data_IF_811340458712
#
_entry.id   IF_811340458712
#
_cell.length_a   1.000
_cell.length_b   1.000
_cell.length_c   1.000
_cell.angle_alpha   90.00
_cell.angle_beta   90.00
_cell.angle_gamma   90.00
#
_symmetry.space_group_name_H-M   'P 1'
#
loop_
_entity.id
_entity.type
_entity.pdbx_description
1 polymer ?
#
# COMPACT_ATOMS: atom_id res chain seq x y z
N UNK A 1 -21.34 -11.44 5.27
CA UNK A 1 -19.80 -12.28 5.80
C UNK A 1 -19.37 -12.26 4.61
N UNK A 2 -17.82 -11.60 4.52
CA UNK A 2 -17.03 -11.36 3.69
C UNK A 2 -16.69 -12.76 2.81
N UNK A 3 -17.63 -12.79 2.01
CA UNK A 3 -16.98 -14.51 1.49
C UNK A 3 -16.56 -14.13 0.13
N UNK A 4 -14.85 -14.62 -0.44
CA UNK A 4 -14.27 -14.69 -0.84
C UNK A 4 -13.45 -13.72 -1.25
N UNK A 5 -12.08 -13.78 -1.83
CA UNK A 5 -10.93 -13.30 -2.95
C UNK A 5 -11.09 -11.82 -1.88
N UNK A 6 -11.22 -11.13 -0.60
CA UNK A 6 -10.55 -9.69 -0.37
C UNK A 6 -9.16 -10.17 0.15
N UNK A 7 -8.16 -10.38 -1.13
CA UNK A 7 -6.89 -10.51 -0.61
C UNK A 7 -5.68 -9.26 -0.85
N UNK A 8 -5.11 -8.84 -0.25
CA UNK A 8 -4.40 -7.16 -1.09
C UNK A 8 -3.29 -8.12 -1.11
N UNK A 9 -2.91 -7.90 -2.79
CA UNK A 9 -1.28 -8.21 -3.55
C UNK A 9 -0.47 -7.18 -3.48
N UNK A 10 0.63 -7.15 -3.02
CA UNK A 10 1.71 -6.59 -2.76
C UNK A 10 2.72 -7.39 -4.13
N UNK A 11 3.22 -5.96 -5.19
CA UNK A 11 4.33 -6.46 -5.71
C UNK A 11 5.59 -5.25 -5.78
N UNK A 12 6.29 -5.69 -5.66
CA UNK A 12 7.78 -4.65 -5.41
C UNK A 12 8.41 -4.37 -7.22
N UNK A 13 8.28 -3.47 -6.60
CA UNK A 13 8.59 -2.64 -8.20
C UNK A 13 9.83 -2.25 -8.09
N UNK A 14 10.80 -2.38 -8.82
CA UNK A 14 12.69 -1.98 -8.86
C UNK A 14 12.97 -2.62 -10.32
N UNK A 15 13.60 -1.71 -10.82
CA UNK A 15 13.73 -2.02 -12.42
C UNK A 15 15.50 -2.58 -11.85
N UNK A 16 15.73 -3.92 -11.45
CA UNK A 16 16.59 -4.39 -11.33
C UNK A 16 17.89 -4.81 -12.86
N UNK A 17 17.74 -3.89 -13.64
CA UNK A 17 18.48 -4.00 -14.97
C UNK A 17 20.10 -3.13 -14.48
N UNK A 18 20.78 -3.30 -13.45
CA UNK A 18 21.79 -3.05 -13.19
C UNK A 18 22.95 -3.83 -12.21
N UNK A 19 22.89 -5.13 -13.68
CA UNK A 19 23.97 -5.97 -13.25
C UNK A 19 25.37 -5.35 -13.46
N UNK A 20 25.67 -5.50 -12.11
CA UNK A 20 26.92 -4.84 -11.58
C UNK A 20 28.03 -4.41 -12.38
N UNK A 21 27.75 -2.93 -12.31
CA UNK A 21 28.80 -2.01 -12.38
C UNK A 21 28.37 -0.34 -12.09
N UNK A 22 28.56 -0.87 -10.68
CA UNK A 22 29.13 0.94 -9.84
C UNK A 22 27.69 1.87 -10.68
N UNK A 23 26.68 1.95 -9.27
CA UNK A 23 25.94 2.61 -8.57
C UNK A 23 26.41 4.23 -9.57
N UNK A 24 25.53 4.37 -10.47
CA UNK A 24 25.20 5.71 -11.22
C UNK A 24 23.59 5.95 -11.33
N UNK A 25 22.75 6.44 -10.35
CA UNK A 25 21.70 6.79 -9.96
C UNK A 25 21.36 7.71 -11.38
N UNK A 26 20.71 7.30 -12.10
CA UNK A 26 20.30 8.02 -13.08
C UNK A 26 18.92 8.43 -12.69
N UNK A 27 18.83 10.29 -13.06
CA UNK A 27 17.92 10.39 -12.31
C UNK A 27 16.68 10.43 -12.89
N UNK A 28 16.50 9.69 -13.88
CA UNK A 28 15.06 9.86 -15.05
C UNK A 28 14.68 8.53 -14.23
N UNK A 29 15.41 7.41 -13.73
CA UNK A 29 14.77 6.44 -13.40
C UNK A 29 13.68 6.54 -12.61
N UNK A 30 12.62 5.52 -12.32
CA UNK A 30 11.38 5.40 -11.20
C UNK A 30 12.37 4.85 -10.37
N UNK A 31 11.73 5.80 -9.03
CA UNK A 31 12.56 5.08 -7.63
C UNK A 31 10.95 4.23 -7.07
N UNK A 32 11.71 2.84 -6.69
CA UNK A 32 11.49 1.52 -6.34
C UNK A 32 10.41 1.91 -5.61
N UNK A 33 8.65 0.91 -5.45
CA UNK A 33 8.01 1.42 -4.80
C UNK A 33 7.42 0.48 -4.58
N UNK A 34 6.46 -0.30 -3.46
CA UNK A 34 5.46 -1.02 -3.20
C UNK A 34 4.18 -0.66 -4.56
N UNK A 35 3.58 -1.78 -5.17
CA UNK A 35 1.93 -1.40 -5.29
C UNK A 35 1.36 -2.56 -4.65
N UNK A 36 0.27 -2.34 -4.06
CA UNK A 36 -0.84 -2.77 -3.36
C UNK A 36 -2.08 -2.79 -4.43
N UNK A 37 -2.67 -3.76 -4.28
CA UNK A 37 -3.97 -4.26 -5.50
C UNK A 37 -4.98 -4.56 -3.94
N UNK A 38 -6.30 -4.10 -4.54
CA UNK A 38 -7.21 -5.24 -3.84
C UNK A 38 -8.56 -5.15 -4.46
N UNK A 39 -9.28 -5.89 -3.97
CA UNK A 39 -10.69 -5.89 -5.30
C UNK A 39 -12.00 -5.12 -4.26
N UNK A 40 -12.53 -4.59 -4.51
CA UNK A 40 -13.63 -3.70 -3.80
C UNK A 40 -15.03 -3.86 -4.68
N UNK A 41 -16.29 -4.60 -3.76
CA UNK A 41 -17.40 -5.34 -4.31
C UNK A 41 -18.45 -4.15 -3.89
N UNK A 42 -19.24 -4.02 -4.54
CA UNK A 42 -20.52 -3.31 -4.08
C UNK A 42 -21.84 -4.62 -3.53
N UNK A 43 -21.71 -4.36 -1.88
CA UNK A 43 -22.77 -5.82 -1.76
C UNK A 43 -23.89 -5.42 -1.26
N UNK A 44 -24.26 -4.11 -1.11
CA UNK A 44 -25.36 -3.74 -1.26
C UNK A 44 -26.72 -3.48 -2.38
N UNK A 45 -27.15 -2.94 -1.77
CA UNK A 45 -28.88 -3.30 -2.95
C UNK A 45 -28.87 -2.12 -4.13
N UNK A 46 -28.00 -1.39 -3.64
CA UNK A 46 -28.35 0.34 -4.48
C UNK A 46 -26.62 0.66 -5.41
N UNK A 47 -26.86 1.26 -6.40
CA UNK A 47 -25.10 1.68 -6.81
C UNK A 47 -24.56 2.69 -5.88
N UNK A 48 -23.69 2.63 -5.46
CA UNK A 48 -22.44 3.55 -4.52
C UNK A 48 -21.56 3.38 -5.27
N UNK A 49 -20.17 4.26 -4.80
CA UNK A 49 -18.83 5.08 -4.75
C UNK A 49 -18.46 4.40 -3.65
N UNK A 50 -17.26 3.69 -2.98
CA UNK A 50 -16.53 3.95 -1.79
C UNK A 50 -15.03 4.42 -1.62
N UNK A 51 -15.11 5.53 -0.83
CA UNK A 51 -13.67 5.33 -0.90
C UNK A 51 -12.89 4.72 0.06
N UNK A 52 -12.00 3.95 -0.55
CA UNK A 52 -10.87 2.47 0.22
C UNK A 52 -9.47 4.03 0.51
N UNK A 53 -9.57 3.82 2.17
CA UNK A 53 -8.38 4.63 2.60
C UNK A 53 -7.11 3.44 3.24
N UNK A 54 -5.59 3.63 3.17
CA UNK A 54 -4.77 2.98 3.51
C UNK A 54 -3.84 3.44 3.87
N UNK A 55 -4.06 2.72 5.33
CA UNK A 55 -3.12 3.41 6.49
C UNK A 55 -1.97 2.27 6.71
N UNK A 56 -0.83 2.63 7.09
CA UNK A 56 0.12 1.82 7.96
C UNK A 56 0.49 2.04 8.97
N UNK A 57 1.15 0.94 9.96
CA UNK A 57 1.23 0.16 11.18
C UNK A 57 3.12 0.60 10.99
N UNK A 58 3.54 1.30 11.47
CA UNK A 58 5.20 1.23 11.35
C UNK A 58 5.53 0.08 12.10
N UNK A 59 6.65 -1.02 12.15
CA UNK A 59 8.00 -1.10 12.80
C UNK A 59 7.65 -0.50 14.13
N UNK A 60 8.02 -1.29 15.60
CA UNK A 60 8.07 -0.45 16.47
C UNK A 60 9.38 0.18 16.64
N UNK A 61 10.21 0.12 16.17
CA UNK A 61 11.21 0.89 16.08
C UNK A 61 11.39 2.68 15.31
N UNK A 62 10.39 2.12 14.62
CA UNK A 62 10.11 3.50 14.09
C UNK A 62 9.30 4.98 14.78
N UNK A 63 9.00 4.68 16.50
CA UNK A 63 8.32 5.19 17.30
C UNK A 63 7.06 6.32 16.02
N UNK A 64 6.41 5.91 15.44
CA UNK A 64 5.34 6.41 14.23
C UNK A 64 4.11 6.28 15.52
N UNK A 65 3.42 7.41 15.44
CA UNK A 65 2.25 6.68 15.92
C UNK A 65 1.25 5.69 15.14
N UNK A 66 0.48 4.76 15.89
CA UNK A 66 -0.11 3.48 15.89
C UNK A 66 -0.73 3.23 14.25
N UNK A 67 -1.16 4.60 13.92
CA UNK A 67 -1.90 4.29 12.35
C UNK A 67 -1.63 5.59 11.17
N UNK A 68 -0.99 5.50 10.44
CA UNK A 68 -0.67 6.88 9.45
C UNK A 68 -1.40 6.35 8.24
N UNK A 69 -2.28 7.37 8.08
CA UNK A 69 -2.84 7.53 6.44
C UNK A 69 -2.07 7.84 5.10
N UNK A 70 -2.16 6.87 4.02
CA UNK A 70 -0.59 7.15 3.74
C UNK A 70 -1.42 7.17 1.73
N UNK A 71 -2.46 6.82 1.71
CA UNK A 71 -2.94 6.75 0.34
C UNK A 71 -4.88 6.71 0.37
N UNK A 72 -5.43 7.32 0.00
CA UNK A 72 -7.04 6.87 -0.66
C UNK A 72 -7.09 6.61 -1.78
N UNK A 73 -8.37 5.68 -2.32
CA UNK A 73 -8.78 6.21 -3.51
C UNK A 73 -10.19 5.77 -3.51
N UNK A 74 -10.90 6.69 -4.24
CA UNK A 74 -12.47 6.54 -4.82
C UNK A 74 -12.94 5.41 -6.06
N UNK A 75 -13.96 4.45 -6.17
CA UNK A 75 -14.17 3.43 -7.02
C UNK A 75 -14.81 4.71 -7.92
N UNK A 76 -14.98 4.10 -9.18
CA UNK A 76 -15.93 4.74 -9.92
C UNK A 76 -17.68 4.06 -9.23
N UNK A 77 -18.64 4.56 -9.77
CA UNK A 77 -20.02 3.97 -9.30
C UNK A 77 -20.17 2.68 -9.58
N UNK A 78 -20.21 1.66 -8.65
CA UNK A 78 -20.51 0.51 -8.55
C UNK A 78 -21.91 -0.27 -8.46
N UNK A 79 -22.45 -0.88 -9.87
CA UNK A 79 -24.21 -1.84 -9.59
C UNK A 79 -23.61 -2.69 -8.15
N UNK A 80 -24.96 -3.16 -7.98
CA UNK A 80 -24.80 -3.96 -7.13
C UNK A 80 -24.28 -5.41 -7.44
N UNK A 81 -23.64 -6.20 -6.54
CA UNK A 81 -22.47 -7.06 -7.23
C UNK A 81 -20.74 -6.66 -8.27
N UNK A 82 -21.03 -6.00 -8.47
CA UNK A 82 -20.28 -5.12 -9.56
C UNK A 82 -18.88 -5.26 -8.52
N UNK A 83 -17.87 -5.90 -8.95
CA UNK A 83 -16.20 -5.46 -8.51
C UNK A 83 -15.10 -4.62 -9.34
N UNK A 84 -14.69 -4.18 -8.85
CA UNK A 84 -13.68 -3.18 -9.33
C UNK A 84 -12.11 -3.51 -8.52
N UNK A 85 -11.22 -3.32 -9.37
CA UNK A 85 -10.05 -3.47 -8.53
C UNK A 85 -9.02 -1.96 -8.48
N UNK A 86 -8.75 -1.77 -7.23
CA UNK A 86 -8.11 -0.43 -7.43
C UNK A 86 -6.75 -0.53 -6.71
N UNK A 87 -5.61 0.13 -6.72
CA UNK A 87 -3.95 0.19 -6.97
C UNK A 87 -3.88 1.34 -5.92
N UNK A 88 -2.60 1.08 -5.16
CA UNK A 88 -1.86 1.83 -4.46
C UNK A 88 -0.71 2.16 -4.52
N UNK A 89 0.46 3.04 -4.74
CA UNK A 89 1.55 3.00 -4.55
C UNK A 89 1.92 3.44 -3.45
N UNK A 90 2.70 2.70 -2.64
CA UNK A 90 3.72 2.78 -1.22
C UNK A 90 5.16 3.27 -1.48
N UNK A 91 5.69 4.54 -1.77
CA UNK A 91 7.11 5.12 -2.36
C UNK A 91 7.58 4.99 -1.35
N UNK A 92 9.25 4.98 -1.37
CA UNK A 92 10.06 4.47 -0.43
C UNK A 92 9.96 5.79 0.81
N UNK A 93 9.36 7.07 0.04
CA UNK A 93 9.33 8.32 1.15
C UNK A 93 7.88 7.93 2.02
N UNK A 94 7.02 7.33 1.54
CA UNK A 94 5.91 7.03 2.70
C UNK A 94 6.46 5.71 3.62
N UNK A 95 7.26 5.10 3.56
CA UNK A 95 8.34 4.12 4.63
C UNK A 95 9.21 4.68 5.08
N UNK A 96 9.70 6.02 4.76
CA UNK A 96 10.70 6.78 5.64
C UNK A 96 10.17 7.17 6.57
N UNK A 97 11.05 7.38 7.50
CA UNK A 97 10.79 8.65 8.80
C UNK A 97 11.89 10.37 8.87
N UNK A 98 11.01 10.99 9.22
CA UNK A 98 11.86 12.46 9.44
C UNK A 98 13.11 12.39 10.73
N UNK A 99 14.50 11.77 10.70
CA UNK A 99 15.55 12.08 11.66
C UNK A 99 16.34 12.92 11.06
N UNK A 100 16.09 14.10 11.08
CA UNK A 100 16.86 15.28 10.57
C UNK A 100 16.95 15.11 9.01
N UNK A 101 17.29 13.70 8.15
CA UNK A 101 16.97 13.33 7.14
C UNK A 101 15.91 12.21 7.00
N UNK A 102 15.13 12.22 5.68
CA UNK A 102 14.47 11.01 5.13
C UNK A 102 15.02 10.00 5.52
N UNK A 103 14.84 8.69 6.76
CA UNK A 103 15.52 7.44 6.40
C UNK A 103 14.16 6.04 6.75
N UNK A 104 14.21 5.32 5.29
CA UNK A 104 13.65 4.17 5.23
C UNK A 104 13.83 3.79 6.57
N UNK A 105 12.16 3.12 7.12
CA UNK A 105 12.09 2.12 8.21
C UNK A 105 12.46 0.78 7.40
N UNK A 106 13.47 0.16 7.93
CA UNK A 106 13.75 -1.36 7.33
C UNK A 106 12.16 -2.27 8.92
N UNK A 107 11.56 -2.87 8.02
CA UNK A 107 10.70 -3.94 8.77
C UNK A 107 9.49 -4.12 8.38
N UNK A 108 9.18 -5.23 9.36
CA UNK A 108 7.32 -5.12 9.08
C UNK A 108 6.52 -4.54 9.01
N UNK A 109 5.94 -4.04 7.73
CA UNK A 109 4.95 -2.95 8.23
C UNK A 109 3.41 -4.00 7.75
N UNK A 110 2.75 -3.28 9.08
CA UNK A 110 1.16 -3.97 8.67
C UNK A 110 0.50 -2.42 7.69
N UNK A 111 -0.55 -2.86 6.60
CA UNK A 111 -1.67 -2.19 5.49
C UNK A 111 -2.59 -2.36 6.31
N UNK A 112 -3.55 -1.14 6.52
CA UNK A 112 -5.06 -1.30 6.45
C UNK A 112 -5.73 -0.71 5.96
N UNK A 113 -6.61 -1.39 5.58
CA UNK A 113 -7.46 -1.10 4.58
C UNK A 113 -9.28 -0.60 4.81
N UNK A 114 -9.46 0.55 5.05
CA UNK A 114 -10.83 0.47 5.47
C UNK A 114 -11.75 2.07 5.13
N UNK A 115 -13.06 1.94 5.39
CA UNK A 115 -13.57 3.16 4.71
C UNK A 115 -13.17 4.22 6.17
N UNK A 116 -13.26 3.82 7.26
CA UNK A 116 -12.09 5.06 7.92
C UNK A 116 -11.13 4.48 8.89
N UNK A 117 -10.56 5.20 9.90
CA UNK A 117 -9.31 4.75 10.46
C UNK A 117 -10.13 3.99 11.56
N UNK A 118 -11.43 4.09 11.57
CA UNK A 118 -11.85 3.17 12.82
C UNK A 118 -12.43 1.76 12.19
N UNK A 119 -12.64 1.69 10.53
CA UNK A 119 -13.32 1.07 10.40
C UNK A 119 -12.44 -0.07 9.32
N UNK A 120 -11.27 -0.57 9.68
CA UNK A 120 -10.82 -1.41 9.15
C UNK A 120 -10.87 -2.89 8.71
N UNK A 121 -11.42 -3.10 7.24
CA UNK A 121 -12.07 -4.17 6.70
C UNK A 121 -11.34 -5.18 6.06
N UNK A 122 -9.93 -5.05 5.75
CA UNK A 122 -8.80 -5.64 5.45
C UNK A 122 -7.70 -5.17 5.73
N UNK A 123 -6.56 -6.28 6.02
CA UNK A 123 -5.39 -6.22 6.96
C UNK A 123 -4.23 -7.27 6.12
N UNK A 124 -2.83 -6.90 6.47
CA UNK A 124 -1.54 -7.80 5.40
C UNK A 124 -0.42 -6.68 5.85
N UNK A 125 0.51 -7.69 5.76
CA UNK A 125 1.67 -7.43 6.10
C UNK A 125 2.93 -7.75 4.86
N UNK A 126 3.80 -6.43 4.66
CA UNK A 126 4.65 -6.63 3.96
C UNK A 126 6.20 -6.33 4.58
N UNK A 127 7.26 -6.67 4.06
CA UNK A 127 8.73 -6.42 4.97
C UNK A 127 9.28 -5.88 3.51
N UNK A 128 9.71 -4.82 3.92
CA UNK A 128 11.22 -3.93 3.50
C UNK A 128 12.80 -4.55 3.84
N UNK A 129 13.06 -5.15 4.61
CA UNK A 129 14.38 -6.28 4.13
C UNK A 129 14.73 -7.03 3.38
N UNK A 130 13.67 -7.00 2.61
CA UNK A 130 13.64 -7.83 1.30
C UNK A 130 13.67 -6.92 -0.13
N UNK A 131 14.39 -6.44 -0.42
CA UNK A 131 14.12 -6.14 -1.78
C UNK A 131 13.86 -7.19 -2.59
N UNK A 132 12.54 -8.35 -3.14
CA UNK A 132 13.04 -9.25 -4.05
C UNK A 132 14.04 -8.73 -5.13
N UNK A 133 15.17 -9.84 -4.99
CA UNK A 133 16.15 -9.90 -6.12
C UNK A 133 15.51 -10.07 -7.74
#
# INVERSE_FOLDING_TARGET
>A
GADGDDEIDFEYDFDDDDDQDGARVHADEPEPFWRMRLNVTNTGDVPAAEVAQVYLVYPPSASEPPLVLRAFQKTTVLHPGEVTEISFILSLRDLSIWASEWKLVRGEFQVRVGSSSRDTRLYATFNTYNNPK
#
